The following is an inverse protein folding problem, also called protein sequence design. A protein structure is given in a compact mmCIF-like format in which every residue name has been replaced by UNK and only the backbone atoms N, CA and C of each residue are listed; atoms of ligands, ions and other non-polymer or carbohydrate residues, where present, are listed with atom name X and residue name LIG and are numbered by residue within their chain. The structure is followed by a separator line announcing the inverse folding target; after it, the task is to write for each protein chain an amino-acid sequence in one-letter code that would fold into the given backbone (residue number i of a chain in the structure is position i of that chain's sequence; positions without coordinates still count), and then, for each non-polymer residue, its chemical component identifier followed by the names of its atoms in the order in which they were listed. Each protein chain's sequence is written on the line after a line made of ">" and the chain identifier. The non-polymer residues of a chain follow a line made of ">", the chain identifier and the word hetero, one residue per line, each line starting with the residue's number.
data_IF_315514033661
#
_entry.id   IF_315514033661
#
_cell.length_a   1.000
_cell.length_b   1.000
_cell.length_c   1.000
_cell.angle_alpha   90.00
_cell.angle_beta   90.00
_cell.angle_gamma   90.00
#
_symmetry.space_group_name_H-M   'P 1'
#
loop_
_entity.id
_entity.type
_entity.pdbx_description
1 polymer ?
#
# COMPACT_ATOMS: atom_id res chain seq x y z
N UNK A 1 -57.50 -26.97 -24.17
CA UNK A 1 -57.04 -26.46 -23.45
C UNK A 1 -55.41 -26.31 -23.34
N UNK A 2 -54.74 -25.51 -24.25
CA UNK A 2 -52.96 -26.22 -24.45
C UNK A 2 -52.19 -25.58 -23.55
N UNK A 3 -51.86 -26.26 -22.57
CA UNK A 3 -50.69 -26.13 -21.29
C UNK A 3 -49.32 -25.76 -22.09
N UNK A 4 -49.13 -24.30 -21.55
CA UNK A 4 -47.51 -24.10 -22.21
C UNK A 4 -46.43 -24.44 -20.14
N UNK A 5 -46.26 -25.69 -20.81
CA UNK A 5 -45.04 -25.54 -19.63
C UNK A 5 -43.59 -24.68 -20.04
N UNK A 6 -43.78 -23.40 -19.37
CA UNK A 6 -42.20 -22.78 -18.96
C UNK A 6 -41.59 -23.94 -18.59
N UNK A 7 -40.34 -24.52 -18.32
CA UNK A 7 -39.59 -25.05 -17.88
C UNK A 7 -38.02 -24.01 -17.47
N UNK A 8 -38.15 -23.23 -16.43
CA UNK A 8 -36.63 -22.65 -15.94
C UNK A 8 -35.96 -23.44 -15.92
N UNK A 9 -34.70 -23.75 -16.47
CA UNK A 9 -33.45 -24.68 -15.74
C UNK A 9 -32.97 -23.09 -14.86
N UNK A 10 -32.58 -23.50 -13.49
CA UNK A 10 -32.28 -23.27 -12.62
C UNK A 10 -30.30 -23.23 -12.70
N UNK A 11 -29.40 -21.96 -13.61
CA UNK A 11 -28.07 -21.89 -13.84
C UNK A 11 -27.69 -21.51 -12.65
N UNK A 12 -26.93 -22.73 -11.52
CA UNK A 12 -25.94 -22.31 -11.08
C UNK A 12 -25.02 -21.30 -10.97
N UNK A 13 -25.00 -20.48 -10.54
CA UNK A 13 -24.28 -19.06 -10.59
C UNK A 13 -22.85 -19.66 -10.35
N UNK A 14 -21.81 -18.93 -11.43
CA UNK A 14 -20.89 -19.16 -11.03
C UNK A 14 -19.83 -18.63 -9.92
N UNK A 15 -19.42 -19.84 -9.27
CA UNK A 15 -18.55 -19.83 -8.17
C UNK A 15 -17.43 -18.84 -8.39
N UNK A 16 -17.00 -17.75 -7.75
CA UNK A 16 -15.78 -17.04 -8.12
C UNK A 16 -15.35 -16.66 -6.85
N UNK A 17 -14.28 -16.86 -6.84
CA UNK A 17 -12.95 -16.98 -5.73
C UNK A 17 -12.50 -15.48 -5.38
N UNK A 18 -12.90 -14.80 -4.46
CA UNK A 18 -12.58 -13.30 -4.14
C UNK A 18 -11.13 -13.42 -4.44
N UNK A 19 -10.16 -13.96 -4.37
CA UNK A 19 -8.36 -13.97 -4.65
C UNK A 19 -8.33 -15.20 -5.14
N UNK A 20 -7.23 -14.92 -6.12
CA UNK A 20 -6.38 -15.96 -6.42
C UNK A 20 -6.24 -17.31 -5.26
N UNK A 21 -5.89 -18.61 -5.43
CA UNK A 21 -5.34 -19.85 -4.83
C UNK A 21 -4.04 -19.39 -4.27
N UNK A 22 -3.95 -19.24 -3.11
CA UNK A 22 -2.01 -19.42 -2.83
C UNK A 22 -0.95 -20.05 -3.68
N UNK A 23 -0.15 -19.55 -4.36
CA UNK A 23 1.13 -19.90 -5.32
C UNK A 23 0.77 -19.73 -6.31
N UNK A 24 -0.73 -19.65 -7.02
CA UNK A 24 -0.90 -19.08 -8.08
C UNK A 24 -0.32 -17.86 -8.81
N UNK A 25 -0.49 -17.62 -10.14
CA UNK A 25 0.14 -16.69 -10.70
C UNK A 25 -1.20 -16.18 -11.36
N UNK A 26 -1.90 -15.02 -11.91
CA UNK A 26 -2.72 -14.62 -12.58
C UNK A 26 -2.75 -14.09 -14.02
N UNK A 27 -1.20 -14.11 -14.17
CA UNK A 27 -0.06 -13.64 -15.17
C UNK A 27 0.99 -14.67 -16.31
N UNK A 28 1.05 -15.37 -17.45
CA UNK A 28 1.66 -15.79 -17.93
C UNK A 28 3.26 -15.01 -17.34
N UNK A 29 4.36 -15.50 -16.73
CA UNK A 29 5.83 -15.02 -16.92
C UNK A 29 5.19 -14.55 -15.09
N UNK A 30 4.26 -14.22 -14.36
CA UNK A 30 4.26 -13.47 -13.19
C UNK A 30 4.17 -12.83 -13.27
N UNK A 31 4.00 -11.73 -12.38
CA UNK A 31 4.08 -9.91 -11.46
C UNK A 31 4.52 -9.49 -12.73
N UNK A 32 5.65 -9.71 -12.40
CA UNK A 32 6.89 -8.95 -13.24
C UNK A 32 6.74 -8.71 -14.74
N UNK A 33 6.26 -9.80 -15.12
CA UNK A 33 5.81 -10.02 -16.97
C UNK A 33 4.62 -8.81 -16.77
N UNK A 34 3.78 -9.15 -16.21
CA UNK A 34 2.52 -8.34 -15.93
C UNK A 34 2.86 -6.98 -16.13
N UNK A 35 3.59 -6.41 -15.21
CA UNK A 35 4.36 -4.93 -15.22
C UNK A 35 5.31 -4.12 -16.20
N UNK A 36 5.69 -5.57 -16.97
CA UNK A 36 6.39 -4.94 -18.34
C UNK A 36 5.22 -4.71 -19.27
N UNK A 37 4.60 -5.64 -19.18
CA UNK A 37 3.26 -5.60 -20.48
C UNK A 37 2.74 -4.48 -20.05
N UNK A 38 2.22 -3.38 -19.06
CA UNK A 38 1.62 -2.46 -18.77
C UNK A 38 2.56 -1.59 -19.17
N UNK A 39 3.44 -1.29 -18.66
CA UNK A 39 4.91 -0.49 -18.84
C UNK A 39 4.18 -0.48 -21.07
N UNK A 40 4.83 -1.67 -21.59
CA UNK A 40 4.84 -1.60 -22.73
C UNK A 40 3.84 -0.64 -23.60
N UNK A 41 2.42 -1.23 -22.89
CA UNK A 41 1.27 -0.74 -23.60
C UNK A 41 0.80 0.20 -23.43
N UNK A 42 1.43 1.30 -22.28
CA UNK A 42 1.61 2.71 -22.15
C UNK A 42 1.70 3.18 -22.95
N UNK A 43 3.20 2.81 -23.43
CA UNK A 43 4.29 3.91 -24.15
C UNK A 43 3.73 3.40 -25.65
N UNK A 44 3.37 2.13 -26.32
CA UNK A 44 3.02 1.99 -27.72
C UNK A 44 2.04 2.62 -27.85
N UNK A 45 0.99 2.85 -27.12
CA UNK A 45 -0.39 3.72 -27.39
C UNK A 45 -0.39 4.69 -27.05
N UNK A 46 0.72 5.58 -26.72
CA UNK A 46 0.79 6.67 -26.20
C UNK A 46 -0.27 7.38 -25.32
N UNK A 47 -0.43 6.45 -24.59
CA UNK A 47 -1.51 7.23 -23.54
C UNK A 47 -1.30 8.44 -22.79
N UNK A 48 -1.65 9.44 -22.11
CA UNK A 48 -1.64 10.50 -21.85
C UNK A 48 -1.41 10.49 -20.05
N UNK A 49 -0.67 11.04 -19.48
CA UNK A 49 0.08 10.78 -18.03
C UNK A 49 -1.17 11.27 -17.23
N UNK A 50 -1.13 10.75 -16.12
CA UNK A 50 -1.84 11.65 -15.03
C UNK A 50 -1.04 12.72 -14.30
N UNK A 51 -1.67 14.00 -14.29
CA UNK A 51 -0.61 14.96 -13.64
C UNK A 51 -0.45 14.88 -12.25
N UNK A 52 -1.24 14.40 -11.38
CA UNK A 52 -0.81 14.10 -9.93
C UNK A 52 -0.54 12.62 -9.71
N UNK A 53 0.85 12.58 -9.63
CA UNK A 53 1.95 11.67 -9.50
C UNK A 53 1.71 10.47 -8.20
N UNK A 54 0.49 11.19 -7.47
CA UNK A 54 0.17 10.70 -6.37
C UNK A 54 -0.61 9.43 -6.45
N UNK A 55 -1.05 9.00 -7.50
CA UNK A 55 -2.62 8.40 -7.83
C UNK A 55 -2.00 6.68 -7.54
N UNK A 56 -2.59 6.24 -6.75
CA UNK A 56 -2.52 4.58 -6.40
C UNK A 56 -3.52 4.11 -6.84
N UNK A 57 -4.19 3.09 -8.08
CA UNK A 57 -5.57 2.41 -8.03
C UNK A 57 -5.13 1.00 -8.11
N UNK A 58 -6.19 0.22 -6.78
CA UNK A 58 -5.72 -1.28 -6.92
C UNK A 58 -7.34 -2.17 -8.09
N UNK A 59 -7.01 -2.40 -8.77
CA UNK A 59 -8.01 -2.61 -9.48
C UNK A 59 -8.21 -3.95 -9.48
N UNK A 60 -9.39 -4.63 -9.45
CA UNK A 60 -9.94 -5.95 -9.16
C UNK A 60 -10.70 -6.42 -10.36
N UNK A 61 -9.61 -7.50 -11.29
CA UNK A 61 -10.13 -8.06 -12.55
C UNK A 61 -10.54 -9.05 -12.17
N UNK A 62 -11.79 -9.40 -12.58
CA UNK A 62 -12.30 -10.97 -12.83
C UNK A 62 -11.47 -11.92 -13.77
N UNK A 63 -10.87 -12.58 -13.59
CA UNK A 63 -10.09 -13.94 -14.39
C UNK A 63 -11.02 -14.87 -15.02
N UNK A 64 -11.33 -15.23 -15.64
CA UNK A 64 -12.58 -16.68 -16.17
C UNK A 64 -11.90 -17.44 -16.29
N UNK A 65 -12.42 -19.10 -16.00
CA UNK A 65 -12.29 -20.41 -16.70
C UNK A 65 -11.64 -20.06 -17.78
N UNK A 66 -11.89 -19.37 -18.39
CA UNK A 66 -11.44 -19.27 -19.95
C UNK A 66 -10.18 -18.42 -20.21
N UNK A 67 -10.14 -17.76 -19.21
CA UNK A 67 -9.06 -16.53 -19.17
C UNK A 67 -9.20 -15.51 -19.60
N UNK A 68 -10.59 -15.34 -20.32
CA UNK A 68 -11.08 -14.04 -20.37
C UNK A 68 -11.36 -13.06 -19.09
N UNK A 69 -11.02 -11.78 -19.15
CA UNK A 69 -10.71 -10.71 -18.06
C UNK A 69 -12.26 -9.33 -18.04
N UNK A 70 -12.49 -9.19 -16.86
CA UNK A 70 -13.33 -8.19 -17.16
C UNK A 70 -13.23 -7.77 -15.62
N UNK A 71 -13.41 -6.01 -16.02
CA UNK A 71 -13.27 -4.93 -14.88
C UNK A 71 -14.30 -5.61 -13.64
N UNK A 72 -13.75 -5.66 -12.28
CA UNK A 72 -14.74 -5.52 -11.33
C UNK A 72 -15.52 -4.55 -10.97
N UNK A 73 -16.44 -4.04 -10.77
CA UNK A 73 -17.38 -2.76 -11.04
C UNK A 73 -16.70 -2.53 -9.49
N UNK A 74 -16.24 -1.21 -9.05
CA UNK A 74 -15.56 -0.63 -7.80
C UNK A 74 -16.77 0.01 -7.28
N UNK A 75 -17.04 0.01 -6.22
CA UNK A 75 -18.02 0.59 -5.53
C UNK A 75 -17.71 2.03 -4.95
N UNK A 76 -16.38 1.75 -3.70
CA UNK A 76 -15.94 2.78 -3.59
C UNK A 76 -15.53 4.11 -4.58
N UNK A 77 -16.95 5.29 -4.63
CA UNK A 77 -16.96 6.76 -5.69
C UNK A 77 -15.68 7.20 -4.52
N UNK A 78 -15.24 7.14 -3.42
CA UNK A 78 -14.35 7.94 -3.03
C UNK A 78 -13.00 7.85 -3.03
N UNK A 79 -12.43 6.36 -3.39
CA UNK A 79 -11.38 5.81 -3.69
C UNK A 79 -10.96 6.39 -4.96
N UNK A 80 -12.28 6.00 -6.33
CA UNK A 80 -12.09 6.36 -7.38
C UNK A 80 -11.92 7.58 -7.81
N UNK A 81 -12.77 8.88 -6.93
CA UNK A 81 -12.37 10.09 -7.28
C UNK A 81 -11.07 10.32 -6.81
N UNK A 82 -10.80 10.06 -5.45
CA UNK A 82 -9.24 10.24 -5.40
C UNK A 82 -7.99 10.01 -6.75
N UNK A 83 -8.48 8.64 -7.58
CA UNK A 83 -7.47 8.43 -7.95
C UNK A 83 -7.97 8.04 -9.47
N UNK A 84 -8.33 9.54 -10.05
CA UNK A 84 -9.40 8.96 -11.11
C UNK A 84 -8.65 8.59 -12.69
N UNK A 85 -7.71 9.56 -12.78
CA UNK A 85 -6.63 8.95 -13.60
C UNK A 85 -6.30 7.52 -13.81
N UNK A 86 -5.43 7.19 -12.98
CA UNK A 86 -5.29 6.17 -12.41
C UNK A 86 -6.64 4.95 -12.93
N UNK A 87 -7.60 4.97 -12.09
CA UNK A 87 -8.54 4.48 -12.33
C UNK A 87 -9.20 4.04 -14.19
N UNK A 88 -9.47 5.54 -14.99
CA UNK A 88 -9.60 5.38 -15.85
C UNK A 88 -8.96 4.81 -17.07
N UNK A 89 -7.01 5.35 -16.67
CA UNK A 89 -6.35 4.56 -17.71
C UNK A 89 -6.53 3.28 -17.56
N UNK A 90 -5.74 2.38 -16.45
CA UNK A 90 -6.11 0.99 -16.30
C UNK A 90 -7.04 0.29 -16.86
N UNK A 91 -8.46 1.04 -17.34
CA UNK A 91 -9.40 0.58 -18.03
C UNK A 91 -9.51 0.38 -19.17
N UNK A 92 -8.47 1.17 -19.68
CA UNK A 92 -7.90 1.27 -21.30
C UNK A 92 -6.73 0.58 -21.50
N UNK A 93 -5.78 0.08 -20.05
CA UNK A 93 -4.91 -0.74 -20.30
C UNK A 93 -4.93 -2.38 -20.34
N UNK A 94 -6.08 -2.80 -19.67
CA UNK A 94 -6.57 -4.09 -19.15
C UNK A 94 -6.99 -4.62 -20.69
N UNK A 95 -7.69 -4.13 -21.41
CA UNK A 95 -7.92 -5.07 -22.67
C UNK A 95 -7.07 -5.17 -23.42
N UNK A 96 -5.64 -4.47 -23.27
CA UNK A 96 -4.56 -4.97 -24.26
C UNK A 96 -4.22 -5.81 -23.45
N UNK A 97 -4.03 -6.32 -22.26
CA UNK A 97 -3.23 -7.51 -21.31
C UNK A 97 -3.92 -8.70 -22.12
N UNK A 98 -2.90 -9.58 -22.66
CA UNK A 98 -3.69 -10.89 -22.95
C UNK A 98 -3.10 -11.79 -22.31
N UNK A 99 -1.95 -12.25 -21.58
CA UNK A 99 -1.71 -13.06 -21.05
C UNK A 99 -1.95 -13.63 -19.42
N UNK A 100 -3.07 -13.58 -19.64
CA UNK A 100 -4.41 -14.04 -18.01
C UNK A 100 -3.96 -15.40 -18.06
N UNK A 101 -3.96 -15.95 -16.81
CA UNK A 101 -3.99 -17.00 -16.40
C UNK A 101 -5.57 -17.42 -15.53
N UNK A 102 -6.24 -18.30 -15.78
CA UNK A 102 -7.05 -18.75 -14.64
C UNK A 102 -6.44 -19.59 -13.52
N UNK A 103 -7.48 -18.76 -12.64
CA UNK A 103 -6.62 -19.99 -11.35
C UNK A 103 -7.59 -21.36 -11.35
N UNK A 104 -6.81 -22.50 -10.58
CA UNK A 104 -6.89 -23.87 -10.70
C UNK A 104 -7.57 -24.01 -9.33
N UNK A 105 -8.41 -24.80 -9.03
CA UNK A 105 -9.65 -25.56 -7.70
C UNK A 105 -9.57 -26.82 -7.86
N UNK A 106 -8.97 -27.61 -7.58
CA UNK A 106 -9.19 -29.00 -7.58
C UNK A 106 -9.25 -29.59 -9.14
N UNK A 107 -8.10 -29.04 -9.30
CA UNK A 107 -7.32 -29.60 -10.98
C UNK A 107 -8.11 -29.09 -12.01
N UNK A 108 -8.97 -27.99 -12.23
CA UNK A 108 -10.25 -27.32 -13.04
C UNK A 108 -9.86 -25.55 -12.88
N UNK A 109 -9.87 -25.46 -13.94
CA UNK A 109 -9.99 -23.61 -14.01
C UNK A 109 -10.85 -23.37 -13.48
N UNK A 110 -10.63 -22.35 -12.97
CA UNK A 110 -11.63 -21.53 -11.70
C UNK A 110 -11.72 -19.83 -12.08
N UNK A 111 -13.00 -19.29 -11.57
CA UNK A 111 -13.34 -18.10 -11.73
C UNK A 111 -12.51 -17.25 -10.58
N UNK A 112 -11.50 -16.43 -10.91
CA UNK A 112 -10.84 -15.90 -9.69
C UNK A 112 -10.66 -14.05 -9.84
N UNK A 113 -10.86 -13.38 -8.94
CA UNK A 113 -10.40 -12.10 -8.97
C UNK A 113 -8.90 -11.99 -8.40
N UNK A 114 -8.67 -11.33 -9.44
CA UNK A 114 -6.81 -10.93 -9.31
C UNK A 114 -6.57 -8.88 -8.99
N UNK A 115 -5.95 -8.82 -8.28
CA UNK A 115 -5.83 -7.46 -7.63
C UNK A 115 -4.72 -7.21 -7.85
N UNK A 116 -4.66 -5.80 -9.54
CA UNK A 116 -3.82 -5.55 -9.84
C UNK A 116 -3.29 -3.84 -9.28
N UNK A 117 -2.38 -3.66 -8.32
CA UNK A 117 -2.24 -2.42 -7.68
C UNK A 117 -1.34 -1.38 -9.33
N UNK A 118 -2.23 -0.37 -9.71
CA UNK A 118 -1.70 -0.03 -10.74
C UNK A 118 -0.98 1.83 -10.23
N UNK A 119 -0.13 1.90 -10.20
CA UNK A 119 0.46 3.09 -10.10
C UNK A 119 1.37 3.94 -11.41
N UNK A 120 0.74 5.18 -12.00
CA UNK A 120 1.07 5.68 -13.26
C UNK A 120 2.28 6.24 -13.55
N UNK A 121 2.32 7.26 -12.12
CA UNK A 121 4.00 8.05 -12.07
C UNK A 121 4.84 6.58 -12.19
N UNK A 122 4.91 5.69 -11.63
CA UNK A 122 5.57 4.56 -11.31
C UNK A 122 5.81 4.00 -12.65
N UNK A 123 4.75 3.45 -13.59
CA UNK A 123 5.03 3.14 -14.83
C UNK A 123 5.43 3.79 -15.88
N UNK A 124 5.12 5.32 -16.12
CA UNK A 124 5.57 6.02 -17.05
C UNK A 124 6.95 6.30 -16.97
N UNK A 125 7.71 7.03 -15.59
CA UNK A 125 8.78 7.94 -15.66
C UNK A 125 9.79 6.70 -14.67
N UNK A 126 9.39 5.92 -13.70
CA UNK A 126 10.49 5.04 -12.73
C UNK A 126 10.12 3.48 -13.19
N UNK A 127 9.78 3.18 -14.11
CA UNK A 127 9.38 1.98 -14.97
C UNK A 127 10.88 1.10 -14.54
N UNK A 128 11.59 0.02 -13.59
CA UNK A 128 12.38 -0.59 -13.95
C UNK A 128 12.56 -2.07 -13.80
N UNK A 129 13.37 -2.79 -14.56
CA UNK A 129 13.03 -3.83 -14.94
C UNK A 129 13.39 -5.04 -13.37
N UNK A 130 12.02 -6.02 -13.48
CA UNK A 130 11.85 -6.71 -12.62
C UNK A 130 10.86 -6.20 -11.48
N UNK A 131 10.25 -4.76 -11.93
CA UNK A 131 9.37 -4.58 -10.62
C UNK A 131 7.85 -5.47 -11.57
N UNK A 132 7.53 -5.88 -9.87
CA UNK A 132 6.19 -6.46 -9.83
C UNK A 132 5.26 -6.14 -8.95
N UNK A 133 5.27 -5.10 -8.62
CA UNK A 133 3.98 -3.57 -7.97
C UNK A 133 3.87 -4.44 -6.25
N UNK A 134 4.59 -5.20 -5.61
CA UNK A 134 4.96 -5.81 -4.39
C UNK A 134 6.06 -4.58 -3.37
N UNK A 135 6.73 -3.73 -4.19
CA UNK A 135 8.03 -3.55 -3.79
C UNK A 135 7.74 -2.64 -2.50
N UNK A 136 8.68 -2.56 -1.52
CA UNK A 136 8.44 -1.52 -0.69
C UNK A 136 10.50 -1.54 -0.78
N UNK A 137 10.65 -0.27 -1.58
CA UNK A 137 11.94 0.23 -1.45
C UNK A 137 12.94 0.37 -0.86
N UNK A 138 12.26 1.30 0.33
CA UNK A 138 12.94 2.35 1.27
C UNK A 138 11.91 2.33 2.25
N UNK A 139 12.59 1.99 3.63
CA UNK A 139 11.88 2.52 5.16
C UNK A 139 12.36 4.46 5.21
N UNK A 140 11.34 4.98 6.45
CA UNK A 140 11.76 6.07 6.39
C UNK A 140 13.04 6.36 7.17
N UNK A 141 13.95 7.38 6.85
CA UNK A 141 15.00 7.32 7.03
C UNK A 141 15.47 9.16 7.47
N UNK A 142 15.33 9.49 9.09
CA UNK A 142 16.29 10.76 9.18
C UNK A 142 17.59 10.76 9.04
N UNK A 143 18.15 12.21 8.78
CA UNK A 143 19.47 12.57 8.26
C UNK A 143 20.53 12.55 9.25
N UNK A 144 21.32 11.61 8.69
CA UNK A 144 22.80 10.78 9.68
C UNK A 144 21.52 9.71 10.43
N UNK A 145 20.95 8.50 9.91
CA UNK A 145 20.35 7.71 10.30
C UNK A 145 19.27 7.91 11.80
N UNK A 146 18.66 6.72 12.17
CA UNK A 146 18.03 6.82 13.85
C UNK A 146 18.84 7.41 14.62
N UNK A 147 20.08 7.17 14.77
CA UNK A 147 21.38 7.69 15.75
C UNK A 147 21.28 8.98 15.83
N UNK A 148 21.56 9.57 14.41
CA UNK A 148 21.31 10.93 14.80
C UNK A 148 20.02 11.92 15.46
N UNK A 149 18.70 10.86 14.95
CA UNK A 149 17.39 11.33 15.17
C UNK A 149 17.62 11.01 17.22
N UNK A 150 17.99 9.97 17.43
CA UNK A 150 18.14 9.51 18.99
C UNK A 150 18.96 11.27 19.93
N UNK A 151 19.95 11.32 18.83
CA UNK A 151 20.85 12.63 19.44
C UNK A 151 19.78 14.29 19.83
N UNK A 152 19.68 14.25 18.35
CA UNK A 152 18.43 15.34 18.08
C UNK A 152 17.62 14.80 18.96
N UNK A 153 16.79 14.07 19.67
CA UNK A 153 15.67 13.93 20.28
C UNK A 153 16.10 14.52 21.89
N UNK A 154 17.30 13.92 22.37
CA UNK A 154 18.16 13.80 23.60
C UNK A 154 18.38 15.57 23.98
N UNK A 155 18.67 16.31 22.84
CA UNK A 155 18.74 17.27 22.96
C UNK A 155 17.85 18.47 23.53
N UNK A 156 16.77 18.55 22.59
CA UNK A 156 15.72 18.61 23.25
C UNK A 156 15.20 17.80 24.62
N UNK A 157 15.12 16.94 24.97
CA UNK A 157 14.26 16.34 25.87
C UNK A 157 15.03 16.48 28.10
N UNK A 158 13.82 17.47 28.10
CA UNK A 158 14.71 17.95 29.62
C UNK A 158 14.67 16.69 30.67
N UNK A 159 15.66 15.98 31.13
CA UNK A 159 15.23 15.12 32.10
C UNK A 159 14.50 15.39 33.53
N UNK A 160 15.01 16.86 34.17
CA UNK A 160 14.66 17.44 35.16
C UNK A 160 12.96 17.44 34.92
N UNK A 161 12.75 17.41 33.80
CA UNK A 161 11.15 17.68 33.93
C UNK A 161 10.40 16.28 33.84
N UNK A 162 10.92 15.09 34.11
CA UNK A 162 10.78 13.80 34.89
C UNK A 162 10.67 13.25 36.41
N UNK A 163 10.12 13.71 36.90
CA UNK A 163 9.79 12.89 38.61
C UNK A 163 8.81 11.49 38.49
N UNK A 164 9.65 10.78 39.34
CA UNK A 164 9.23 9.27 39.25
C UNK A 164 9.44 8.53 40.94
N UNK A 165 8.30 8.22 41.09
CA UNK A 165 8.47 7.76 42.57
C UNK A 165 9.17 6.21 42.32
N UNK A 166 9.45 5.63 41.20
CA UNK A 166 9.70 4.34 40.44
C UNK A 166 10.90 4.46 39.65
N UNK A 167 12.03 3.13 40.14
CA UNK A 167 13.40 2.94 39.78
C UNK A 167 13.71 3.01 38.49
N UNK A 168 12.59 2.91 37.38
CA UNK A 168 12.80 2.65 36.49
C UNK A 168 11.29 3.14 35.59
N UNK A 169 11.52 3.60 34.55
CA UNK A 169 10.33 4.35 33.74
C UNK A 169 10.13 3.64 32.40
N UNK A 170 9.47 2.61 31.76
CA UNK A 170 9.47 2.68 30.23
C UNK A 170 8.28 3.36 29.19
N UNK A 171 8.67 4.41 28.33
CA UNK A 171 7.51 4.16 27.46
C UNK A 171 7.63 4.35 26.11
N UNK A 172 7.16 4.06 25.43
CA UNK A 172 7.01 3.71 24.00
C UNK A 172 6.53 5.04 22.69
N UNK A 173 7.11 6.04 22.39
CA UNK A 173 6.68 6.88 21.19
C UNK A 173 6.34 6.53 20.01
N UNK A 174 5.55 6.60 19.68
CA UNK A 174 5.52 5.90 18.15
C UNK A 174 4.55 7.84 17.43
N UNK A 175 5.22 7.69 16.05
CA UNK A 175 5.22 8.87 15.37
C UNK A 175 5.18 8.03 13.55
N UNK A 176 4.08 8.74 13.03
CA UNK A 176 4.35 8.65 11.36
C UNK A 176 4.98 10.03 10.81
N UNK A 177 6.17 9.46 9.79
CA UNK A 177 6.44 10.00 8.59
C UNK A 177 5.77 9.96 7.27
N UNK A 178 5.35 11.17 7.15
CA UNK A 178 4.21 11.24 5.80
C UNK A 178 5.47 11.27 4.88
N UNK A 179 4.53 11.39 3.77
CA UNK A 179 4.90 11.40 2.26
C UNK A 179 5.93 12.76 1.73
N UNK A 180 6.00 13.71 2.75
CA UNK A 180 6.50 14.72 2.53
C UNK A 180 7.65 14.87 3.68
N UNK A 181 8.15 13.78 4.15
CA UNK A 181 9.19 13.96 4.89
C UNK A 181 8.92 14.07 6.65
N UNK A 182 7.77 14.91 6.90
CA UNK A 182 7.11 14.81 8.19
C UNK A 182 6.85 14.17 9.01
N UNK A 183 7.10 14.82 10.56
CA UNK A 183 6.43 13.86 11.65
C UNK A 183 4.81 14.20 12.16
N UNK A 184 3.87 13.34 12.32
CA UNK A 184 2.71 13.26 12.52
C UNK A 184 2.18 12.60 13.40
N UNK A 185 1.37 12.89 13.87
CA UNK A 185 0.14 11.18 14.64
C UNK A 185 1.35 10.77 16.37
N UNK A 186 1.59 11.92 16.47
CA UNK A 186 2.62 11.56 17.40
C UNK A 186 1.53 10.68 19.05
N UNK A 187 2.07 9.54 19.86
CA UNK A 187 1.89 9.12 20.33
C UNK A 187 2.42 8.55 21.14
N UNK A 188 1.79 8.76 22.34
CA UNK A 188 3.03 7.54 23.72
C UNK A 188 1.82 6.18 24.19
N UNK A 189 2.30 5.34 24.91
CA UNK A 189 2.06 4.17 25.44
C UNK A 189 3.19 3.89 26.23
N UNK A 190 1.97 3.17 27.29
CA UNK A 190 3.38 2.62 28.48
C UNK A 190 2.46 2.73 29.56
N UNK A 191 2.70 2.88 31.02
CA UNK A 191 2.24 2.51 32.10
C UNK A 191 2.65 3.59 33.11
N UNK A 192 2.60 4.65 34.35
CA UNK A 192 2.83 5.17 35.10
C UNK A 192 4.05 6.18 35.03
N UNK A 193 3.80 6.70 34.19
CA UNK A 193 5.28 8.03 33.43
C UNK A 193 4.38 8.86 32.55
N UNK A 194 3.27 9.72 33.23
CA UNK A 194 2.68 11.04 32.20
C UNK A 194 3.91 11.74 32.27
N UNK A 195 5.01 12.45 33.44
CA UNK A 195 6.07 13.33 32.65
C UNK A 195 6.89 12.90 32.11
N UNK A 196 7.20 11.55 31.82
CA UNK A 196 8.14 11.27 30.87
C UNK A 196 7.43 11.10 29.61
N UNK A 197 6.01 11.01 29.27
CA UNK A 197 5.38 11.07 28.19
C UNK A 197 5.00 12.59 27.42
N UNK A 198 4.74 13.31 28.90
CA UNK A 198 4.57 14.80 28.19
C UNK A 198 5.92 15.86 27.68
N UNK A 199 7.50 14.98 28.25
CA UNK A 199 8.23 15.49 28.47
C UNK A 199 8.58 14.82 26.67
N UNK A 200 8.56 13.80 26.32
CA UNK A 200 8.56 13.39 25.40
C UNK A 200 8.08 13.04 23.80
N UNK A 201 6.73 13.98 23.92
CA UNK A 201 5.62 14.67 23.54
C UNK A 201 6.12 15.92 22.54
N UNK A 202 6.67 16.94 23.45
CA UNK A 202 7.36 17.98 23.26
C UNK A 202 8.24 18.30 22.56
N UNK A 203 9.76 17.04 23.53
CA UNK A 203 10.73 17.01 22.90
C UNK A 203 10.85 16.93 21.02
N UNK A 204 10.07 15.47 20.81
CA UNK A 204 9.50 15.29 19.25
C UNK A 204 9.20 16.80 18.64
N UNK A 205 8.02 17.21 19.06
CA UNK A 205 7.69 18.59 18.09
C UNK A 205 8.49 19.72 18.14
N UNK A 206 9.85 19.80 18.77
CA UNK A 206 10.91 20.54 18.31
C UNK A 206 11.59 20.19 17.37
N UNK A 207 11.60 18.79 16.86
CA UNK A 207 12.42 18.23 16.00
C UNK A 207 11.73 18.84 14.51
N UNK A 208 12.06 19.75 14.00
CA UNK A 208 11.75 20.22 12.87
C UNK A 208 12.55 19.69 11.47
N UNK A 209 13.07 19.24 11.41
CA UNK A 209 14.22 18.11 10.39
C UNK A 209 13.47 17.47 9.55
N UNK A 210 12.71 17.38 8.38
CA UNK A 210 12.47 16.63 7.60
C UNK A 210 13.26 15.06 7.45
N UNK A 211 12.69 14.27 7.47
CA UNK A 211 13.12 12.98 7.16
C UNK A 211 12.93 12.85 5.54
N UNK A 212 13.96 11.24 5.11
CA UNK A 212 13.12 10.92 3.77
C UNK A 212 12.35 9.75 4.03
N UNK A 213 11.49 9.92 3.13
CA UNK A 213 9.96 9.13 3.25
C UNK A 213 10.71 7.43 3.01
N UNK A 214 9.32 6.39 3.65
CA UNK A 214 9.71 5.15 3.06
C UNK A 214 9.26 5.67 1.98
N UNK A 215 9.76 4.81 0.76
CA UNK A 215 9.29 4.37 -0.70
C UNK A 215 8.70 2.42 -0.53
N UNK A 216 7.10 2.81 -1.21
CA UNK A 216 6.60 1.54 -1.51
C UNK A 216 5.73 2.04 -3.26
N UNK A 217 6.69 1.09 -3.79
CA UNK A 217 5.75 0.94 -5.46
C UNK A 217 6.85 2.45 -5.87
N UNK A 218 7.61 2.94 -5.90
CA UNK A 218 8.69 3.72 -5.90
C UNK A 218 8.48 5.06 -5.94
N UNK A 219 6.83 5.34 -4.66
CA UNK A 219 6.00 6.46 -4.31
C UNK A 219 6.63 6.72 -2.92
N UNK A 220 6.63 8.14 -2.24
CA UNK A 220 6.56 8.35 -1.01
C UNK A 220 5.30 7.94 -0.02
N UNK A 221 5.76 7.18 0.79
CA UNK A 221 4.60 6.58 1.82
C UNK A 221 4.44 6.90 2.55
N UNK A 222 3.62 6.91 3.88
CA UNK A 222 3.42 6.89 5.20
C UNK A 222 3.88 5.88 5.81
N UNK A 223 4.97 5.88 6.77
CA UNK A 223 5.77 4.84 7.31
C UNK A 223 5.56 5.51 9.30
N UNK A 224 5.12 3.80 9.79
CA UNK A 224 4.99 4.47 11.14
C UNK A 224 6.64 4.20 11.83
N UNK A 225 7.11 5.16 12.74
CA UNK A 225 8.02 4.80 13.44
C UNK A 225 7.90 4.68 15.12
N UNK A 226 8.93 3.92 15.29
CA UNK A 226 8.81 3.43 16.38
C UNK A 226 9.78 3.62 17.65
N UNK A 227 10.19 4.15 19.07
CA UNK A 227 10.86 4.57 19.54
C UNK A 227 10.53 4.49 21.37
N UNK A 228 11.64 2.88 21.36
CA UNK A 228 10.89 2.59 23.54
C UNK A 228 12.39 3.66 23.81
N UNK A 229 11.89 4.25 24.51
CA UNK A 229 12.15 5.09 25.54
C UNK A 229 12.39 4.32 27.12
N UNK A 230 13.46 4.16 27.79
CA UNK A 230 13.70 3.88 28.87
C UNK A 230 14.66 4.85 29.86
N UNK A 231 14.41 5.26 31.22
CA UNK A 231 14.91 6.12 31.90
C UNK A 231 15.07 4.67 33.47
N UNK A 232 15.91 5.31 34.01
CA UNK A 232 16.36 4.27 35.39
C UNK A 232 17.22 5.35 35.90
N UNK A 233 16.48 5.43 37.43
CA UNK A 233 16.79 6.77 38.96
C UNK A 233 17.25 5.44 39.70
N UNK A 234 18.37 6.68 39.89
CA UNK A 234 19.51 5.65 40.78
C UNK A 234 18.55 6.38 42.30
#
# INVERSE_FOLDING_TARGET
>A
MMSLFCSATAQKQPVIHETYPPGQEFYQGGRQQLYQDINQVLMDNNFARCDDHDQIYTASVLVRENSRVSFVKDFDSANIAKNRCAYDLFRKVLPQLKRWTSAGVGGKPANAIAQVRFVPAKLFEGYEAGYSGDEVSSIAEFPGGISAFRTEFIKHFNINAVDSETSSVRIELTFVVNEKGEMEDVQISGENNWDMAVEAVRAVSQIKTRWTPAIAYGLPVKYRMRMPLGMNFE
#
